data_IF_565433256595
#
_entry.id   IF_565433256595
#
_cell.length_a   1.000
_cell.length_b   1.000
_cell.length_c   1.000
_cell.angle_alpha   90.00
_cell.angle_beta   90.00
_cell.angle_gamma   90.00
#
_symmetry.space_group_name_H-M   'P 1'
#
loop_
_entity.id
_entity.type
_entity.pdbx_description
1 polymer ?
#
# COMPACT_ATOMS: atom_id res chain seq x y z
N UNK A 1 -21.76 13.71 7.15
CA UNK A 1 -21.68 12.52 7.21
C UNK A 1 -22.26 12.08 5.98
N UNK A 2 -23.46 11.48 6.00
CA UNK A 2 -23.91 10.25 4.91
C UNK A 2 -23.60 10.67 3.56
N UNK A 3 -23.03 11.67 2.89
CA UNK A 3 -22.59 12.46 1.74
C UNK A 3 -21.24 11.38 1.68
N UNK A 4 -20.30 11.95 2.76
CA UNK A 4 -19.11 11.40 2.94
C UNK A 4 -18.76 9.98 3.12
N UNK A 5 -19.59 9.13 3.81
CA UNK A 5 -19.61 7.38 3.81
C UNK A 5 -20.14 7.46 2.48
N UNK A 6 -21.20 7.67 1.99
CA UNK A 6 -21.54 7.15 0.63
C UNK A 6 -19.88 7.34 -0.64
N UNK A 7 -19.69 8.55 -0.58
CA UNK A 7 -18.23 9.06 -1.71
C UNK A 7 -17.20 8.22 -1.32
N UNK A 8 -16.63 7.66 0.09
CA UNK A 8 -15.86 7.20 0.53
C UNK A 8 -16.14 5.56 0.43
N UNK A 9 -17.57 5.27 0.26
CA UNK A 9 -17.90 3.62 -0.18
C UNK A 9 -17.68 3.54 -1.90
N UNK A 10 -18.37 4.52 -2.34
CA UNK A 10 -18.08 4.57 -3.82
C UNK A 10 -16.38 4.67 -4.55
N UNK A 11 -15.61 5.08 -3.68
CA UNK A 11 -14.13 4.98 -4.15
C UNK A 11 -13.21 3.59 -3.58
N UNK A 12 -14.12 3.21 -2.49
CA UNK A 12 -13.23 1.64 -2.14
C UNK A 12 -13.60 1.03 -2.91
N UNK A 13 -15.29 0.74 -3.31
CA UNK A 13 -15.68 -0.32 -3.93
C UNK A 13 -14.94 -0.19 -5.44
N UNK A 14 -14.80 1.14 -5.71
CA UNK A 14 -13.59 0.73 -7.47
C UNK A 14 -12.66 0.47 -6.98
N UNK A 15 -11.57 1.07 -6.03
CA UNK A 15 -10.34 0.61 -5.75
C UNK A 15 -10.41 -0.86 -5.78
N UNK A 16 -11.18 -1.51 -4.95
CA UNK A 16 -10.66 -2.62 -4.65
C UNK A 16 -11.65 -3.32 -6.25
N UNK A 17 -12.25 -2.93 -7.01
CA UNK A 17 -12.54 -3.75 -8.21
C UNK A 17 -11.13 -3.13 -9.13
N UNK A 18 -10.17 -2.24 -9.15
CA UNK A 18 -9.24 -1.93 -9.69
C UNK A 18 -8.31 -2.94 -9.96
N UNK A 19 -7.98 -3.32 -8.25
CA UNK A 19 -6.79 -4.26 -7.72
C UNK A 19 -6.85 -5.48 -9.24
N UNK A 20 -8.12 -6.07 -9.26
CA UNK A 20 -8.36 -7.21 -9.89
C UNK A 20 -8.28 -6.70 -11.62
N UNK A 21 -9.07 -5.60 -11.85
CA UNK A 21 -8.37 -5.00 -13.30
C UNK A 21 -6.98 -4.74 -13.86
N UNK A 22 -6.41 -4.25 -12.88
CA UNK A 22 -5.00 -4.12 -12.90
C UNK A 22 -4.07 -5.55 -12.84
N UNK A 23 -4.94 -6.36 -12.65
CA UNK A 23 -3.95 -7.78 -12.45
C UNK A 23 -3.15 -8.07 -10.94
N UNK A 24 -3.59 -6.86 -10.33
CA UNK A 24 -2.54 -6.92 -8.89
C UNK A 24 -2.99 -8.01 -7.63
N UNK A 25 -4.04 -8.54 -7.93
CA UNK A 25 -4.80 -9.39 -7.63
C UNK A 25 -5.63 -11.00 -8.11
N UNK A 26 -5.24 -11.77 -7.74
CA UNK A 26 -6.46 -13.22 -7.94
C UNK A 26 -7.17 -13.64 -7.32
N UNK A 27 -8.76 -13.96 -7.69
CA UNK A 27 -9.55 -14.47 -6.69
C UNK A 27 -10.01 -13.74 -5.39
N UNK A 28 -10.27 -14.01 -4.60
CA UNK A 28 -10.39 -13.00 -3.24
C UNK A 28 -8.88 -12.08 -3.19
N UNK A 29 -7.81 -12.19 -3.70
CA UNK A 29 -7.00 -11.67 -2.50
C UNK A 29 -6.32 -10.47 -2.91
N UNK A 30 -6.01 -9.52 -2.20
CA UNK A 30 -5.96 -8.05 -1.86
C UNK A 30 -6.88 -7.62 -1.52
N UNK A 31 -6.84 -6.35 -1.18
CA UNK A 31 -7.66 -5.12 -0.62
C UNK A 31 -7.05 -3.61 -0.53
N UNK A 32 -8.60 -2.43 -0.84
CA UNK A 32 -8.07 -1.61 -0.42
C UNK A 32 -9.14 -1.16 -0.17
N UNK A 33 -8.66 0.24 1.12
CA UNK A 33 -9.54 0.69 2.15
C UNK A 33 -9.24 2.20 1.46
N UNK A 34 -10.24 3.02 2.25
CA UNK A 34 -10.33 4.22 1.93
C UNK A 34 -10.54 5.34 3.61
N UNK A 35 -10.21 6.14 3.99
CA UNK A 35 -10.35 7.11 4.73
C UNK A 35 -11.67 7.76 4.71
N UNK A 36 -12.41 7.83 5.67
CA UNK A 36 -13.90 8.59 5.93
C UNK A 36 -13.51 9.63 6.66
N UNK A 37 -12.82 9.88 7.55
CA UNK A 37 -12.67 10.77 8.33
C UNK A 37 -11.90 10.67 9.25
N UNK A 38 -11.56 11.45 10.17
CA UNK A 38 -10.31 11.18 11.22
C UNK A 38 -10.26 9.54 11.85
N UNK A 39 -11.69 9.65 12.35
CA UNK A 39 -12.18 8.61 13.29
C UNK A 39 -13.01 7.02 12.35
N UNK A 40 -13.11 7.49 11.30
CA UNK A 40 -13.84 6.40 10.61
C UNK A 40 -12.51 5.83 8.86
N UNK A 41 -12.96 4.79 8.86
CA UNK A 41 -12.09 3.92 7.18
C UNK A 41 -13.40 3.21 6.94
N UNK A 42 -13.15 3.45 5.37
CA UNK A 42 -14.50 1.70 4.88
C UNK A 42 -12.95 0.45 4.55
N UNK A 43 -13.48 -0.87 4.43
CA UNK A 43 -12.63 -1.42 3.77
C UNK A 43 -13.82 -2.88 3.56
N UNK A 44 -13.22 -3.20 2.42
CA UNK A 44 -13.84 -4.66 1.11
C UNK A 44 -13.93 -5.38 2.82
N UNK A 45 -15.22 -6.36 2.91
CA UNK A 45 -15.05 -7.75 3.49
C UNK A 45 -14.09 -8.39 2.97
N UNK A 46 -14.25 -9.59 4.29
CA UNK A 46 -13.23 -10.91 4.13
C UNK A 46 -14.08 -12.13 2.84
N UNK A 47 -13.41 -12.64 2.41
CA UNK A 47 -13.98 -13.62 1.77
C UNK A 47 -14.71 -13.33 -0.02
N UNK A 48 -15.25 -12.12 0.06
CA UNK A 48 -15.96 -12.28 -0.89
C UNK A 48 -14.99 -11.74 -2.48
N UNK A 49 -15.14 -11.94 -3.40
CA UNK A 49 -14.65 -11.39 -4.81
C UNK A 49 -14.62 -10.65 -5.32
N UNK A 50 -13.84 -10.11 -5.23
CA UNK A 50 -13.65 -8.73 -6.07
C UNK A 50 -14.36 -8.30 -7.51
N UNK A 51 -14.93 -9.46 -7.93
CA UNK A 51 -16.29 -9.13 -8.84
C UNK A 51 -17.52 -9.15 -9.18
N UNK A 52 -17.41 -9.36 -7.74
CA UNK A 52 -18.84 -9.74 -6.95
C UNK A 52 -19.25 -8.39 -6.13
N UNK A 53 -18.33 -7.90 -5.48
CA UNK A 53 -18.57 -7.11 -4.01
C UNK A 53 -19.50 -5.76 -4.29
N UNK A 54 -20.42 -5.06 -3.40
CA UNK A 54 -21.39 -4.38 -3.82
C UNK A 54 -20.56 -2.96 -2.71
N UNK A 55 -21.34 -2.14 -3.38
CA UNK A 55 -21.10 -1.02 -2.04
C UNK A 55 -21.63 -1.36 -0.61
N UNK A 56 -22.92 -2.00 -0.69
CA UNK A 56 -23.16 -2.21 0.77
C UNK A 56 -22.41 -2.86 1.52
N UNK A 57 -21.97 -3.87 1.05
CA UNK A 57 -21.04 -4.97 1.44
C UNK A 57 -20.27 -4.42 2.24
N UNK A 58 -19.31 -3.39 1.93
CA UNK A 58 -18.26 -2.83 2.63
C UNK A 58 -18.15 -2.44 4.39
N UNK A 59 -17.43 -2.76 4.62
CA UNK A 59 -17.49 -2.59 6.11
C UNK A 59 -16.82 -1.37 6.37
N UNK A 60 -17.62 -0.38 7.38
CA UNK A 60 -16.76 0.53 8.37
C UNK A 60 -16.48 0.75 9.58
N UNK A 61 -15.48 0.92 9.73
CA UNK A 61 -14.30 0.64 10.60
C UNK A 61 -14.41 1.98 11.50
N UNK A 62 -14.00 2.17 12.86
CA UNK A 62 -13.57 2.95 13.52
C UNK A 62 -12.28 3.20 14.04
N UNK A 63 -11.10 3.98 13.62
CA UNK A 63 -9.79 3.56 13.98
C UNK A 63 -9.64 3.44 14.98
N UNK A 64 -9.94 4.50 16.09
CA UNK A 64 -9.57 4.03 17.69
C UNK A 64 -9.82 2.96 18.37
N UNK A 65 -11.13 2.32 18.36
CA UNK A 65 -11.73 1.03 18.91
C UNK A 65 -11.18 -0.01 17.95
N UNK A 66 -11.27 0.09 16.94
CA UNK A 66 -11.46 -1.32 16.10
C UNK A 66 -12.29 -1.82 15.43
N UNK A 67 -13.79 -1.35 16.33
CA UNK A 67 -14.95 -2.03 16.23
C UNK A 67 -15.64 -1.82 14.52
N UNK A 68 -16.13 -2.81 13.87
CA UNK A 68 -16.94 -2.23 12.75
C UNK A 68 -18.47 -2.01 13.15
N UNK A 69 -18.72 -0.96 12.18
CA UNK A 69 -19.94 -0.07 12.60
C UNK A 69 -20.99 -0.44 11.54
N UNK A 70 -22.30 -0.70 11.60
CA UNK A 70 -23.32 -1.19 11.12
C UNK A 70 -23.06 -2.12 9.82
N UNK A 71 -22.34 -3.74 10.38
CA UNK A 71 -22.30 -4.37 8.80
C UNK A 71 -22.34 -5.68 9.80
N UNK A 72 -23.07 -6.29 8.90
CA UNK A 72 -22.88 -8.15 9.31
C UNK A 72 -21.86 -9.11 9.14
N UNK A 73 -21.41 -8.29 8.14
CA UNK A 73 -19.87 -8.84 7.51
C UNK A 73 -18.81 -8.92 8.27
N UNK A 74 -17.73 -9.76 7.74
CA UNK A 74 -16.89 -9.76 8.43
C UNK A 74 -15.81 -9.07 8.01
N UNK A 75 -14.71 -7.63 8.35
CA UNK A 75 -14.03 -7.32 7.27
C UNK A 75 -12.49 -7.57 6.85
N UNK A 76 -11.99 -7.41 6.28
CA UNK A 76 -10.84 -8.56 5.24
C UNK A 76 -9.95 -8.44 7.05
N UNK A 77 -8.99 -9.81 6.39
CA UNK A 77 -8.85 -9.52 7.61
C UNK A 77 -6.97 -8.92 7.96
N UNK A 78 -6.58 -8.10 6.79
CA UNK A 78 -6.02 -7.10 6.82
C UNK A 78 -6.27 -5.49 7.25
N UNK A 79 -7.61 -5.58 8.27
CA UNK A 79 -8.29 -4.35 8.78
C UNK A 79 -6.94 -3.87 10.02
N UNK A 80 -6.65 -4.64 10.67
CA UNK A 80 -5.98 -4.22 11.75
C UNK A 80 -4.72 -3.45 11.19
N UNK A 81 -4.14 -4.31 10.02
CA UNK A 81 -2.74 -3.49 9.28
C UNK A 81 -3.25 -2.21 9.08
N UNK A 82 -4.42 -1.67 8.60
CA UNK A 82 -4.73 -0.54 7.79
C UNK A 82 -5.31 0.06 9.02
N UNK A 83 -5.92 0.17 9.88
CA UNK A 83 -6.00 0.91 11.09
C UNK A 83 -5.20 1.48 11.42
N UNK A 84 -3.89 0.92 12.40
CA UNK A 84 -2.80 1.01 12.72
C UNK A 84 -2.04 1.99 12.04
N UNK A 85 -1.92 2.01 10.70
CA UNK A 85 -1.62 3.01 9.65
C UNK A 85 -2.09 3.92 9.40
N UNK A 86 -3.21 4.49 9.39
CA UNK A 86 -4.30 5.22 9.87
C UNK A 86 -4.16 5.71 11.12
N UNK A 87 -4.26 5.55 11.83
CA UNK A 87 -4.32 5.97 13.02
C UNK A 87 -2.88 6.51 13.81
N UNK A 88 -1.53 6.34 12.90
CA UNK A 88 -0.35 6.90 12.62
C UNK A 88 -0.14 7.70 12.16
N UNK A 89 -0.34 7.63 10.89
CA UNK A 89 -0.49 8.37 9.72
C UNK A 89 -1.55 9.56 9.24
N UNK A 90 -1.52 10.41 9.66
CA UNK A 90 -3.22 11.17 9.55
C UNK A 90 -3.37 11.40 7.74
N UNK A 91 -2.18 11.71 6.89
CA UNK A 91 -2.23 12.49 6.03
C UNK A 91 -2.73 10.89 5.21
N UNK A 92 -2.78 9.45 5.15
CA UNK A 92 -2.38 8.52 4.58
C UNK A 92 -4.30 8.81 4.54
N UNK A 93 -4.72 8.85 3.41
CA UNK A 93 -6.30 8.48 3.15
C UNK A 93 -6.90 7.49 1.96
N UNK A 94 -5.95 6.46 2.10
CA UNK A 94 -6.26 5.26 1.30
C UNK A 94 -5.15 4.71 1.42
N UNK A 95 -5.29 3.38 1.60
CA UNK A 95 -4.58 2.28 1.61
C UNK A 95 -4.79 1.11 1.34
N UNK A 96 -3.85 0.54 0.04
CA UNK A 96 -4.20 -0.63 -0.90
C UNK A 96 -2.65 -2.33 -0.79
N UNK A 97 -3.60 -3.38 -0.69
CA UNK A 97 -2.58 -4.43 -0.22
C UNK A 97 -2.86 -5.55 -0.92
N UNK A 98 -1.89 -5.75 -1.56
CA UNK A 98 -2.19 -7.53 -2.67
C UNK A 98 -0.53 -8.02 -2.66
N UNK A 99 -0.97 -9.45 -3.39
CA UNK A 99 0.12 -10.06 -3.23
C UNK A 99 0.37 -10.23 -4.99
N UNK A 100 0.79 -9.02 -5.93
CA UNK A 100 1.41 -9.75 -7.27
C UNK A 100 2.32 -10.01 -7.36
N UNK A 101 3.11 -10.71 -8.70
CA UNK A 101 3.81 -11.35 -8.99
C UNK A 101 5.34 -10.84 -8.55
N UNK A 102 5.83 -9.84 -8.73
CA UNK A 102 7.11 -9.40 -8.68
C UNK A 102 7.23 -8.90 -7.52
N UNK A 103 6.23 -7.78 -6.75
CA UNK A 103 6.49 -7.73 -5.42
C UNK A 103 6.21 -8.54 -4.62
N UNK A 104 5.64 -9.98 -4.52
CA UNK A 104 5.58 -10.90 -3.97
C UNK A 104 7.09 -11.65 -4.04
N UNK A 105 6.75 -11.60 -5.27
CA UNK A 105 8.99 -12.55 -5.29
C UNK A 105 10.41 -11.95 -4.48
N UNK A 106 9.50 -10.22 -4.76
CA UNK A 106 10.71 -9.55 -4.00
C UNK A 106 10.79 -9.99 -2.75
N UNK A 107 9.62 -9.54 -2.03
CA UNK A 107 8.92 -9.76 -0.39
C UNK A 107 10.04 -11.18 -0.35
N UNK A 108 9.25 -12.09 -0.90
CA UNK A 108 10.07 -13.42 -0.36
C UNK A 108 11.34 -13.52 -0.44
N UNK A 109 12.59 -13.03 -0.97
CA UNK A 109 13.71 -12.83 -0.92
C UNK A 109 14.22 -12.25 0.10
N UNK A 110 13.25 -11.39 0.57
CA UNK A 110 13.96 -10.14 1.97
C UNK A 110 14.43 -9.31 1.60
N UNK A 111 14.56 -8.83 0.39
CA UNK A 111 15.48 -7.87 -0.31
C UNK A 111 14.53 -6.41 -0.56
N UNK A 112 15.05 -5.72 -0.03
CA UNK A 112 14.54 -4.50 -0.72
C UNK A 112 14.64 -4.06 -2.90
N UNK A 113 14.04 -3.24 -3.29
CA UNK A 113 14.02 -3.16 -4.27
C UNK A 113 14.52 -2.11 -4.83
N UNK A 114 15.77 -1.97 -4.96
CA UNK A 114 16.87 -1.06 -5.59
C UNK A 114 15.80 -0.29 -6.38
N UNK A 115 17.08 1.20 -6.09
CA UNK A 115 16.50 2.23 -7.21
C UNK A 115 17.34 2.19 -8.05
N UNK A 116 16.65 1.82 -9.64
CA UNK A 116 17.91 1.10 -10.57
C UNK A 116 17.47 1.95 -12.20
N UNK A 117 16.76 2.90 -11.45
CA UNK A 117 16.39 3.90 -12.90
C UNK A 117 15.41 4.95 -12.58
N UNK A 118 14.96 6.01 -13.87
CA UNK A 118 14.01 6.79 -13.57
C UNK A 118 12.60 6.42 -13.49
N UNK A 119 11.66 5.94 -13.74
CA UNK A 119 10.65 5.17 -13.49
C UNK A 119 10.80 4.98 -11.63
N UNK A 120 11.75 4.13 -11.63
CA UNK A 120 11.62 4.23 -9.89
C UNK A 120 11.52 5.42 -9.13
N UNK A 121 12.20 6.37 -9.32
CA UNK A 121 12.75 7.92 -8.93
C UNK A 121 12.11 8.96 -9.11
N UNK A 122 10.80 8.70 -10.05
CA UNK A 122 9.65 9.59 -10.40
C UNK A 122 8.61 8.88 -8.70
N UNK A 123 8.75 8.27 -8.51
CA UNK A 123 8.10 7.54 -6.97
C UNK A 123 8.65 7.12 -5.66
N UNK A 124 9.92 6.79 -5.97
CA UNK A 124 10.60 6.76 -4.38
C UNK A 124 12.13 7.18 -4.29
N UNK A 125 12.13 7.99 -3.60
CA UNK A 125 13.81 8.95 -3.72
C UNK A 125 14.50 7.81 -3.65
N UNK A 126 14.33 6.76 -2.61
CA UNK A 126 15.24 5.81 -2.05
C UNK A 126 15.03 4.51 -2.51
N UNK A 127 15.32 3.29 -2.19
CA UNK A 127 15.13 2.08 -2.69
C UNK A 127 13.50 1.73 -1.91
N UNK A 128 12.98 0.92 -2.71
CA UNK A 128 11.44 0.43 -2.02
C UNK A 128 11.63 -0.37 -0.74
N UNK A 129 11.43 -0.12 0.17
CA UNK A 129 11.85 -1.00 1.48
C UNK A 129 11.07 -1.80 1.83
N UNK A 130 11.51 -2.65 2.45
CA UNK A 130 10.73 -4.19 3.43
C UNK A 130 10.91 -4.34 4.49
N UNK A 131 10.15 -4.64 5.30
CA UNK A 131 10.24 -4.68 6.34
C UNK A 131 10.76 -6.21 7.65
N UNK A 132 11.19 -6.03 8.63
CA UNK A 132 11.88 -7.06 9.18
C UNK A 132 10.81 -8.01 9.51
N UNK A 133 11.42 -9.40 9.76
CA UNK A 133 10.24 -9.93 10.31
C UNK A 133 10.43 -10.07 11.11
N UNK A 134 8.81 -10.55 11.31
CA UNK A 134 7.91 -11.21 12.52
C UNK A 134 8.56 -12.15 13.22
N UNK A 135 8.38 -11.87 14.80
CA UNK A 135 9.05 -12.27 15.81
C UNK A 135 8.06 -13.87 15.70
N UNK A 136 8.20 -15.23 16.25
CA UNK A 136 7.37 -15.79 16.30
C UNK A 136 6.15 -15.70 17.41
N UNK A 137 5.76 -14.67 18.54
CA UNK A 137 5.26 -14.18 19.16
C UNK A 137 4.30 -13.47 18.58
N UNK A 138 5.00 -12.75 17.56
CA UNK A 138 4.35 -11.67 16.68
C UNK A 138 3.11 -12.15 15.65
N UNK A 139 4.07 -13.73 15.23
CA UNK A 139 3.02 -14.31 14.12
C UNK A 139 1.73 -14.99 14.77
N UNK A 140 1.79 -15.80 15.94
CA UNK A 140 1.21 -16.48 16.82
C UNK A 140 -0.19 -15.09 17.29
N UNK A 141 0.65 -14.06 18.06
CA UNK A 141 -0.60 -13.65 18.34
C UNK A 141 -0.75 -11.99 17.47
N UNK A 142 -2.32 -11.54 17.25
CA UNK A 142 -2.49 -10.53 16.23
C UNK A 142 -1.65 -10.26 15.05
N UNK A 143 -1.23 -11.41 14.29
CA UNK A 143 -0.50 -11.30 13.20
C UNK A 143 -0.90 -9.92 11.98
N UNK A 144 -2.15 -9.55 11.86
CA UNK A 144 -1.94 -8.60 10.97
C UNK A 144 -1.97 -6.85 12.31
N UNK A 145 -1.83 -6.69 13.08
CA UNK A 145 -1.75 -5.70 13.59
C UNK A 145 -0.18 -5.29 13.96
N UNK A 146 0.74 -6.50 13.98
CA UNK A 146 1.81 -6.66 14.19
C UNK A 146 2.87 -6.38 12.94
N UNK A 147 1.91 -6.66 11.53
CA UNK A 147 2.46 -5.94 10.36
C UNK A 147 2.02 -4.97 10.40
N UNK A 148 1.29 -4.39 10.41
CA UNK A 148 1.17 -2.78 10.94
C UNK A 148 2.36 -2.05 11.43
N UNK A 149 2.70 -2.69 12.76
CA UNK A 149 3.51 -1.97 13.19
C UNK A 149 4.40 -2.20 13.11
N UNK A 150 4.95 -3.18 12.08
CA UNK A 150 6.37 -3.55 11.67
C UNK A 150 6.71 -2.18 10.34
N UNK A 151 5.37 -2.03 9.49
CA UNK A 151 5.52 -0.97 8.42
C UNK A 151 6.12 0.18 9.17
N UNK A 152 5.33 0.65 10.01
CA UNK A 152 5.58 1.75 11.05
C UNK A 152 7.06 1.82 11.79
N UNK A 153 6.92 1.03 11.96
CA UNK A 153 8.76 0.61 12.56
C UNK A 153 9.78 1.22 11.42
N UNK A 154 9.33 0.29 10.35
CA UNK A 154 10.59 0.74 9.44
C UNK A 154 10.61 1.59 9.11
N UNK A 155 9.50 2.80 8.66
CA UNK A 155 9.33 3.82 8.66
C UNK A 155 10.04 4.93 9.39
N UNK A 156 9.85 4.87 10.85
CA UNK A 156 10.25 5.77 11.67
C UNK A 156 11.71 5.84 11.61
N UNK A 157 12.10 4.17 11.09
CA UNK A 157 13.44 3.64 11.98
C UNK A 157 14.64 4.92 10.70
N UNK A 158 13.92 3.93 9.01
CA UNK A 158 15.16 4.63 8.00
C UNK A 158 14.37 6.31 7.95
N UNK A 159 13.79 6.55 8.75
CA UNK A 159 13.37 8.30 8.95
C UNK A 159 12.68 8.49 7.78
N UNK A 160 11.58 7.70 7.02
CA UNK A 160 10.97 7.72 5.32
C UNK A 160 9.66 8.35 6.20
N UNK A 161 9.02 9.43 5.29
CA UNK A 161 8.01 10.21 5.07
C UNK A 161 6.92 9.35 4.48
N UNK A 162 5.61 9.49 4.89
CA UNK A 162 4.88 8.54 3.80
C UNK A 162 4.48 9.09 2.71
N UNK A 163 4.75 10.43 2.71
CA UNK A 163 4.58 11.07 1.52
C UNK A 163 5.46 10.88 0.35
N UNK A 164 6.85 10.56 1.10
CA UNK A 164 7.70 10.28 0.11
C UNK A 164 8.05 8.94 -0.07
N UNK A 165 7.28 7.73 0.59
CA UNK A 165 7.55 6.30 0.40
C UNK A 165 6.32 6.29 -0.14
N UNK A 166 5.96 6.47 -0.78
CA UNK A 166 3.97 5.65 -1.15
C UNK A 166 3.78 3.85 -0.98
N UNK A 167 4.36 3.14 -0.68
CA UNK A 167 4.38 1.44 -0.41
C UNK A 167 5.87 1.24 0.12
N UNK A 168 5.13 -0.09 0.41
CA UNK A 168 6.52 -0.67 1.14
C UNK A 168 6.28 -2.34 0.83
N UNK A 169 7.05 -3.19 0.76
CA UNK A 169 7.48 -4.89 0.94
C UNK A 169 7.19 -4.95 2.52
N UNK A 170 6.14 -6.21 2.93
CA UNK A 170 6.12 -6.75 3.60
C UNK A 170 6.95 -7.89 3.55
N UNK A 171 7.87 -8.64 4.50
CA UNK A 171 8.55 -9.44 4.08
C UNK A 171 7.78 -10.70 4.05
N UNK A 172 8.63 -11.96 3.02
CA UNK A 172 7.36 -13.17 3.25
C UNK A 172 5.47 -13.06 2.88
N UNK A 173 5.66 -11.97 2.64
CA UNK A 173 3.67 -11.48 2.69
C UNK A 173 3.19 -11.04 0.65
N UNK A 174 4.07 -9.58 0.78
CA UNK A 174 3.38 -9.17 -0.34
C UNK A 174 3.50 -7.36 -0.13
N UNK A 175 2.50 -6.75 -0.65
CA UNK A 175 3.18 -4.97 -0.31
C UNK A 175 2.09 -4.44 -0.04
N UNK A 176 2.30 -3.67 0.56
CA UNK A 176 1.28 -2.02 1.30
C UNK A 176 1.49 -1.12 0.63
N UNK A 177 0.59 -0.11 -0.28
CA UNK A 177 0.62 0.99 -1.07
C UNK A 177 -0.58 1.94 -0.27
N UNK A 178 -0.13 3.02 -0.47
CA UNK A 178 -1.02 4.09 0.68
C UNK A 178 -0.73 5.54 -0.39
N UNK A 179 -1.70 6.81 -0.35
CA UNK A 179 -2.12 7.61 -1.18
C UNK A 179 -2.78 8.90 -0.24
N UNK A 180 -3.42 9.71 -1.16
CA UNK A 180 -4.34 10.53 -0.66
C UNK A 180 -5.94 10.30 -0.41
N UNK A 181 -6.09 8.86 -1.42
CA UNK A 181 -7.22 8.54 -1.94
C UNK A 181 -6.59 6.33 -1.76
N UNK A 182 -8.22 5.62 -1.65
CA UNK A 182 -7.65 4.53 -2.02
C UNK A 182 -7.64 4.23 -3.72
N UNK A 183 -7.69 5.19 -4.34
CA UNK A 183 -7.42 4.93 -5.56
C UNK A 183 -5.71 5.86 -6.05
N UNK A 184 -5.66 6.66 -5.53
CA UNK A 184 -4.13 6.55 -5.47
C UNK A 184 -3.23 5.37 -4.64
N UNK A 185 -3.50 5.06 -3.78
CA UNK A 185 -2.89 3.60 -3.04
C UNK A 185 -2.73 2.76 -4.16
N UNK A 186 -3.58 2.23 -5.01
CA UNK A 186 -4.24 1.36 -6.07
C UNK A 186 -2.76 1.79 -6.97
N UNK A 187 -2.82 3.01 -7.39
CA UNK A 187 -2.12 3.42 -8.76
C UNK A 187 -0.60 3.01 -8.10
N UNK A 188 -0.28 3.53 -6.66
CA UNK A 188 0.92 3.26 -6.26
C UNK A 188 1.32 2.09 -6.08
N UNK A 189 0.18 1.14 -5.93
CA UNK A 189 0.62 -0.53 -5.78
C UNK A 189 0.73 -0.90 -7.14
N UNK A 190 0.28 -0.33 -8.15
CA UNK A 190 0.58 -0.90 -9.55
C UNK A 190 1.67 -0.31 -10.05
N UNK A 191 2.34 1.06 -9.68
CA UNK A 191 3.47 1.14 -10.10
C UNK A 191 4.46 0.50 -9.47
N UNK A 192 4.70 0.20 -8.03
CA UNK A 192 5.40 -0.37 -7.25
C UNK A 192 5.78 -2.03 -8.33
N UNK A 193 4.48 -2.99 -8.39
CA UNK A 193 4.72 -3.85 -9.41
C UNK A 193 5.39 -3.95 -10.59
N UNK A 194 5.03 -2.58 -11.16
CA UNK A 194 6.01 -2.12 -12.82
C UNK A 194 7.73 -1.94 -12.33
N UNK A 195 7.93 -0.91 -11.09
CA UNK A 195 9.05 -1.04 -10.81
C UNK A 195 10.21 -2.03 -10.80
N UNK A 196 8.85 -3.54 -9.95
CA UNK A 196 9.35 -4.59 -9.18
C UNK A 196 10.16 -5.65 -10.35
N UNK A 197 9.09 -5.60 -11.07
CA UNK A 197 9.28 -6.04 -12.92
C UNK A 197 10.82 -5.75 -13.82
N UNK A 198 10.39 -4.34 -13.49
CA UNK A 198 11.66 -3.50 -13.94
C UNK A 198 13.11 -4.14 -13.35
N UNK A 199 13.44 -3.95 -12.18
CA UNK A 199 14.51 -4.27 -11.09
C UNK A 199 14.48 -5.63 -11.10
N UNK A 200 13.51 -6.50 -11.66
CA UNK A 200 13.79 -8.28 -11.80
C UNK A 200 14.86 -8.37 -13.26
N UNK A 201 13.95 -7.77 -13.90
CA UNK A 201 15.09 -7.66 -15.25
C UNK A 201 16.40 -7.17 -15.20
N UNK A 202 16.34 -5.91 -15.05
CA UNK A 202 17.62 -5.25 -15.03
C UNK A 202 18.53 -5.84 -14.35
N UNK A 203 18.26 -6.75 -13.04
CA UNK A 203 18.98 -7.75 -12.43
C UNK A 203 19.31 -9.30 -13.27
N UNK A 204 19.15 -9.67 -14.20
CA UNK A 204 18.83 -10.51 -15.17
C UNK A 204 20.02 -10.14 -16.08
N UNK A 205 19.53 -9.09 -16.91
CA UNK A 205 20.65 -8.51 -17.91
C UNK A 205 22.02 -8.00 -17.35
N UNK A 206 21.98 -7.52 -15.95
CA UNK A 206 23.29 -6.81 -15.26
C UNK A 206 23.08 -5.86 -15.62
N UNK A 207 23.66 -4.82 -14.72
CA UNK A 207 23.90 -3.22 -14.61
C UNK A 207 25.59 -3.56 -14.02
N UNK A 208 26.27 -2.66 -14.28
CA UNK A 208 27.63 -1.76 -13.93
C UNK A 208 27.85 -1.01 -12.66
N UNK A 209 26.73 0.00 -13.08
CA UNK A 209 26.68 1.10 -11.96
C UNK A 209 25.14 1.47 -11.64
N UNK A 210 25.03 1.78 -10.20
CA UNK A 210 23.62 2.37 -9.98
C UNK A 210 23.56 3.95 -10.16
N UNK A 211 22.16 4.01 -11.09
CA UNK A 211 21.61 5.27 -10.66
C UNK A 211 22.50 6.69 -10.20
N UNK A 212 22.59 7.65 -10.78
CA UNK A 212 23.33 8.77 -9.89
C UNK A 212 22.38 9.30 -9.23
N UNK A 213 22.68 9.98 -7.98
CA UNK A 213 21.71 10.63 -7.16
C UNK A 213 21.39 12.38 -8.33
N UNK A 214 21.79 12.58 -8.63
CA UNK A 214 21.60 13.83 -9.54
C UNK A 214 20.69 13.31 -10.51
N UNK A 215 20.73 12.43 -10.74
CA UNK A 215 19.62 11.64 -11.94
C UNK A 215 18.05 11.03 -10.78
N UNK A 216 18.75 10.82 -9.92
CA UNK A 216 17.37 10.53 -9.10
C UNK A 216 16.59 11.86 -8.52
N UNK A 217 17.20 12.43 -8.09
CA UNK A 217 17.00 13.88 -7.02
C UNK A 217 16.22 14.72 -8.28
N UNK A 218 16.69 14.31 -9.83
CA UNK A 218 16.17 15.24 -10.60
C UNK A 218 14.35 14.79 -10.74
N UNK A 219 14.40 13.41 -10.83
CA UNK A 219 12.96 12.77 -11.56
C UNK A 219 12.42 13.00 -10.28
N UNK A 220 13.07 12.80 -9.03
CA UNK A 220 11.87 12.98 -7.31
C UNK A 220 11.02 13.83 -7.06
N UNK A 221 11.99 14.91 -7.50
CA UNK A 221 11.81 16.35 -6.95
C UNK A 221 11.13 17.24 -7.79
N UNK A 222 10.95 16.97 -8.94
CA UNK A 222 10.36 17.15 -10.45
C UNK A 222 8.79 17.17 -10.07
N UNK A 223 8.67 16.10 -9.19
CA UNK A 223 6.77 15.63 -8.82
C UNK A 223 6.44 15.54 -7.34
N UNK A 224 7.74 15.73 -6.44
CA UNK A 224 7.37 15.77 -5.34
C UNK A 224 7.95 17.25 -4.63
N UNK A 225 8.47 18.44 -5.06
CA UNK A 225 9.25 19.54 -4.55
C UNK A 225 7.92 20.66 -4.25
N UNK A 226 8.62 21.46 -3.48
CA UNK A 226 7.90 22.65 -3.70
C UNK A 226 7.84 23.24 -5.05
N UNK A 227 9.06 22.91 -5.77
CA UNK A 227 8.98 23.51 -7.31
C UNK A 227 8.76 22.24 -8.36
N UNK A 228 7.61 21.42 -7.65
CA UNK A 228 7.23 20.90 -8.92
C UNK A 228 6.26 20.97 -10.60
N UNK A 229 7.12 20.68 -11.49
CA UNK A 229 7.23 20.83 -12.81
C UNK A 229 5.97 19.62 -13.33
N UNK A 230 5.90 18.75 -13.47
CA UNK A 230 5.69 17.48 -13.94
C UNK A 230 4.64 16.51 -12.81
N UNK A 231 3.98 15.97 -13.65
CA UNK A 231 2.43 15.42 -12.81
C UNK A 231 1.42 16.37 -12.52
N UNK A 232 0.51 16.84 -13.71
CA UNK A 232 -0.47 18.22 -13.57
C UNK A 232 -1.65 16.77 -12.17
#
# INVERSE_FOLDING_TARGET
MKNLIIKSKKNCLKSNKDILVKKLAIQTFGNASQRINDNLFVIKPSGINLKKIKSNDLVIIDINSGKKINSKLKPSSDTETHRVLYKKFPNIKGIAHAHPTFLTSWAQTGKSIPNLGTTHSDYWHKDIPITNDLRKDEVIRNYEYNTGKSIINLLIKKKLKSENCPGVLSKYHGAFAWGNSSDDAVKNLEAMEFIAELAFYTSIIGYKKKVSKTIIDKHFFRKHGKNKYYGQ
#
